data_IF_376298253618
#
_entry.id   IF_376298253618
#
_cell.length_a   1.000
_cell.length_b   1.000
_cell.length_c   1.000
_cell.angle_alpha   90.00
_cell.angle_beta   90.00
_cell.angle_gamma   90.00
#
_symmetry.space_group_name_H-M   'P 1'
#
loop_
_entity.id
_entity.type
_entity.pdbx_description
1 polymer ?
#
# COMPACT_ATOMS: atom_id res chain seq x y z
N UNK A 1 -7.88 13.76 6.02
CA UNK A 1 -9.18 14.60 5.51
C UNK A 1 -9.94 14.04 4.18
N UNK A 2 -11.43 13.62 4.79
CA UNK A 2 -12.98 13.29 4.17
C UNK A 2 -13.25 14.06 2.50
N UNK A 3 -12.63 15.27 2.64
CA UNK A 3 -12.63 16.13 1.67
C UNK A 3 -12.03 16.10 0.72
N UNK A 4 -10.53 15.83 0.71
CA UNK A 4 -9.07 15.66 0.04
C UNK A 4 -9.35 14.21 -0.55
N UNK A 5 -9.46 13.26 0.60
CA UNK A 5 -10.12 11.97 -0.08
C UNK A 5 -10.57 11.80 -0.73
N UNK A 6 -12.33 12.58 -1.34
CA UNK A 6 -13.22 12.45 -1.76
C UNK A 6 -12.63 12.97 -3.34
N UNK A 7 -12.36 14.11 -3.32
CA UNK A 7 -11.37 14.53 -4.78
C UNK A 7 -10.58 13.43 -5.28
N UNK A 8 -9.59 13.23 -4.47
CA UNK A 8 -8.31 11.68 -4.99
C UNK A 8 -9.33 10.61 -5.37
N UNK A 9 -10.19 10.27 -4.67
CA UNK A 9 -11.32 8.99 -5.50
C UNK A 9 -11.62 9.66 -6.73
N UNK A 10 -12.55 10.01 -6.96
CA UNK A 10 -13.12 10.92 -8.10
C UNK A 10 -11.97 11.16 -9.08
N UNK A 11 -11.08 11.97 -8.87
CA UNK A 11 -9.53 11.93 -9.86
C UNK A 11 -9.49 10.59 -10.06
N UNK A 12 -8.76 9.58 -9.76
CA UNK A 12 -8.93 8.44 -9.60
C UNK A 12 -10.00 7.05 -10.55
N UNK A 13 -11.36 8.13 -10.45
CA UNK A 13 -12.39 6.94 -10.96
C UNK A 13 -12.92 6.25 -10.11
N UNK A 14 -12.38 5.96 -8.45
CA UNK A 14 -12.80 5.30 -7.64
C UNK A 14 -14.54 6.03 -7.18
N UNK A 15 -15.16 4.68 -7.05
CA UNK A 15 -16.98 5.23 -6.76
C UNK A 15 -16.27 4.88 -5.30
N UNK A 16 -18.10 5.50 -4.58
CA UNK A 16 -18.05 5.33 -3.43
C UNK A 16 -18.27 3.95 -2.86
N UNK A 17 -18.32 2.94 -3.05
CA UNK A 17 -18.84 1.58 -2.69
C UNK A 17 -17.78 0.99 -2.91
N UNK A 18 -16.79 0.98 -4.04
CA UNK A 18 -15.70 0.84 -4.18
C UNK A 18 -13.96 0.48 -3.17
N UNK A 19 -13.58 -0.52 -2.93
CA UNK A 19 -12.47 -0.92 -1.97
C UNK A 19 -11.08 -0.57 -2.61
N UNK A 20 -10.56 0.53 -2.18
CA UNK A 20 -9.09 0.71 -3.24
C UNK A 20 -8.14 0.11 -2.82
N UNK A 21 -7.16 -1.22 -2.87
CA UNK A 21 -5.91 -1.50 -3.04
C UNK A 21 -4.70 -0.14 -3.26
N UNK A 22 -3.85 -0.03 -3.03
CA UNK A 22 -2.57 0.42 -3.58
C UNK A 22 -1.66 -0.52 -3.64
N UNK A 23 -0.51 -0.71 -4.43
CA UNK A 23 0.86 -0.82 -4.09
C UNK A 23 1.50 0.10 -5.15
N UNK A 24 2.75 0.83 -4.37
CA UNK A 24 3.64 1.62 -4.64
C UNK A 24 5.08 0.96 -4.69
N UNK A 25 5.40 0.97 -5.65
CA UNK A 25 6.77 0.51 -5.97
C UNK A 25 7.78 -0.04 -7.68
N UNK A 26 8.91 -0.10 -7.58
CA UNK A 26 9.20 -0.26 -9.19
C UNK A 26 9.07 -2.10 -9.59
N UNK A 27 8.37 -2.16 -10.57
CA UNK A 27 7.44 -3.27 -10.94
C UNK A 27 8.82 -4.16 -11.08
N UNK A 28 9.39 -4.97 -9.92
CA UNK A 28 10.45 -6.00 -9.88
C UNK A 28 10.07 -7.43 -9.58
N UNK A 29 11.04 -8.27 -9.27
CA UNK A 29 10.97 -9.53 -8.81
C UNK A 29 10.51 -9.32 -7.56
N UNK A 30 11.69 -8.28 -6.67
CA UNK A 30 11.79 -8.12 -5.55
C UNK A 30 10.28 -7.35 -4.66
N UNK A 31 9.75 -6.69 -5.46
CA UNK A 31 8.56 -6.28 -5.21
C UNK A 31 7.41 -7.19 -5.29
N UNK A 32 7.72 -8.36 -6.26
CA UNK A 32 6.52 -9.17 -5.92
C UNK A 32 4.85 -9.24 -6.61
N UNK A 33 4.82 -8.49 -7.38
CA UNK A 33 3.04 -7.83 -7.76
C UNK A 33 2.98 -9.05 -8.55
N UNK A 34 3.50 -9.94 -8.92
CA UNK A 34 2.66 -11.14 -9.68
C UNK A 34 1.73 -11.47 -8.44
N UNK A 35 2.33 -12.05 -7.34
CA UNK A 35 1.44 -12.77 -6.43
C UNK A 35 0.63 -11.17 -5.81
N UNK A 36 0.72 -10.07 -5.69
CA UNK A 36 0.00 -9.51 -5.53
C UNK A 36 -1.56 -9.28 -6.63
N UNK A 37 -0.82 -9.85 -7.53
CA UNK A 37 -1.84 -10.00 -8.49
C UNK A 37 -2.74 -11.64 -7.97
N UNK A 38 -2.41 -12.48 -7.56
CA UNK A 38 -3.13 -13.45 -6.97
C UNK A 38 -3.76 -13.33 -5.99
N UNK A 39 -3.63 -12.22 -4.76
CA UNK A 39 -3.98 -12.10 -4.07
C UNK A 39 -5.01 -11.19 -4.46
N UNK A 40 -5.05 -10.29 -4.77
CA UNK A 40 -6.22 -9.54 -5.75
C UNK A 40 -7.20 -10.39 -6.60
N UNK A 41 -7.17 -11.59 -6.97
CA UNK A 41 -8.07 -12.10 -7.79
C UNK A 41 -9.01 -12.75 -6.79
N UNK A 42 -8.17 -13.23 -5.84
CA UNK A 42 -8.87 -13.68 -3.95
C UNK A 42 -9.71 -12.80 -3.65
N UNK A 43 -9.31 -11.98 -3.71
CA UNK A 43 -10.09 -10.59 -3.20
C UNK A 43 -11.34 -10.23 -3.65
N UNK A 44 -11.31 -10.76 -5.63
CA UNK A 44 -12.40 -10.39 -6.26
C UNK A 44 -13.46 -11.16 -6.15
N UNK A 45 -13.29 -12.28 -5.39
CA UNK A 45 -13.94 -13.85 -5.47
C UNK A 45 -14.94 -13.57 -3.39
N UNK A 46 -14.37 -12.33 -2.96
CA UNK A 46 -14.51 -12.41 -1.64
C UNK A 46 -16.01 -11.37 -1.84
N UNK A 47 -15.20 -9.99 -2.64
CA UNK A 47 -16.08 -8.67 -2.91
C UNK A 47 -15.64 -8.55 -4.06
N UNK A 48 -16.22 -8.33 -5.50
CA UNK A 48 -16.27 -7.73 -6.73
C UNK A 48 -16.43 -6.18 -6.19
N UNK A 49 -16.00 -5.56 -5.49
CA UNK A 49 -15.92 -3.98 -5.75
C UNK A 49 -14.55 -3.68 -5.02
N UNK A 50 -13.13 -4.98 -4.93
CA UNK A 50 -12.15 -4.23 -4.75
C UNK A 50 -11.08 -3.64 -6.04
N UNK A 51 -10.60 -3.14 -5.93
CA UNK A 51 -10.04 -2.35 -7.30
C UNK A 51 -8.57 -1.87 -6.65
N UNK A 52 -7.74 -2.90 -7.51
CA UNK A 52 -6.03 -2.48 -7.57
C UNK A 52 -5.25 -1.20 -8.20
N UNK A 53 -4.49 -0.78 -7.37
CA UNK A 53 -3.65 0.28 -8.23
C UNK A 53 -2.41 0.28 -7.99
N UNK A 54 -1.32 -0.03 -9.05
CA UNK A 54 -0.34 -0.14 -9.06
C UNK A 54 0.81 1.30 -9.34
N UNK A 55 1.36 2.13 -8.32
CA UNK A 55 1.74 3.22 -8.69
C UNK A 55 3.69 2.98 -8.55
N UNK A 56 4.13 2.89 -9.96
CA UNK A 56 5.45 2.62 -10.29
C UNK A 56 5.71 2.55 -11.67
N UNK A 57 7.34 1.82 -12.45
CA UNK A 57 6.77 1.25 -13.55
C UNK A 57 8.35 0.66 -13.20
N UNK A 58 8.58 -0.28 -14.37
CA UNK A 58 9.99 -1.40 -14.10
C UNK A 58 9.82 -2.46 -15.26
N UNK A 59 10.78 -3.75 -15.28
CA UNK A 59 11.07 -4.52 -16.25
C UNK A 59 9.67 -5.52 -17.01
N UNK A 60 9.27 -5.63 -15.35
CA UNK A 60 8.02 -6.87 -15.22
C UNK A 60 6.45 -6.22 -15.88
N UNK A 61 6.46 -4.46 -16.09
CA UNK A 61 5.25 -4.03 -16.43
C UNK A 61 4.36 -5.37 -17.74
N UNK A 62 4.87 -5.48 -18.64
CA UNK A 62 4.42 -5.92 -19.77
C UNK A 62 3.67 -7.83 -19.11
N UNK A 63 5.12 -8.21 -18.74
CA UNK A 63 4.43 -9.77 -18.10
C UNK A 63 3.20 -9.63 -17.25
N UNK A 64 2.97 -8.58 -16.58
CA UNK A 64 2.26 -8.14 -14.96
C UNK A 64 0.69 -7.56 -15.89
N UNK A 65 0.80 -7.37 -16.95
CA UNK A 65 -0.50 -7.13 -18.05
C UNK A 65 -1.22 -8.12 -18.82
N UNK A 66 0.20 -8.68 -18.98
CA UNK A 66 -0.34 -10.15 -19.17
C UNK A 66 -1.20 -10.91 -18.77
N UNK A 67 -0.62 -11.16 -17.01
CA UNK A 67 -1.38 -12.08 -16.32
C UNK A 67 -2.46 -11.21 -16.11
N UNK A 68 -2.61 -10.14 -15.99
CA UNK A 68 -4.15 -9.21 -15.46
C UNK A 68 -4.93 -9.81 -16.56
N UNK A 69 -4.59 -9.65 -17.85
CA UNK A 69 -5.50 -10.23 -19.47
C UNK A 69 -5.88 -11.36 -19.20
N UNK A 70 -4.90 -12.34 -18.80
CA UNK A 70 -5.23 -13.60 -18.99
C UNK A 70 -6.58 -14.22 -17.78
N UNK A 71 -6.58 -13.64 -16.38
CA UNK A 71 -7.25 -13.81 -15.47
C UNK A 71 -7.95 -12.75 -15.47
N UNK A 72 -8.58 -12.35 -16.80
CA UNK A 72 -9.82 -11.24 -17.30
C UNK A 72 -9.97 -10.26 -15.55
N UNK A 73 -9.15 -9.83 -15.19
CA UNK A 73 -9.44 -8.86 -14.17
C UNK A 73 -8.86 -7.31 -14.66
N UNK A 74 -8.15 -7.00 -15.89
CA UNK A 74 -7.97 -5.48 -16.63
C UNK A 74 -9.01 -4.66 -16.05
N UNK A 75 -10.39 -4.99 -16.22
CA UNK A 75 -11.40 -3.44 -15.28
C UNK A 75 -11.25 -3.15 -14.12
N UNK A 76 -10.63 -3.98 -13.53
CA UNK A 76 -10.39 -3.66 -12.46
C UNK A 76 -8.91 -3.27 -11.42
N UNK A 77 -8.04 -3.44 -12.34
CA UNK A 77 -6.49 -2.91 -11.89
C UNK A 77 -6.09 -1.93 -13.11
N UNK A 78 -5.31 -0.69 -12.13
CA UNK A 78 -4.94 -0.09 -12.91
C UNK A 78 -3.81 0.46 -12.68
N UNK A 79 -2.92 0.78 -13.66
CA UNK A 79 -1.41 1.03 -13.92
C UNK A 79 -1.29 2.97 -13.76
N UNK A 80 -0.85 3.55 -12.55
CA UNK A 80 -1.08 4.73 -12.42
C UNK A 80 0.79 5.29 -13.09
N UNK A 81 1.37 3.98 -13.32
CA UNK A 81 2.98 4.47 -13.29
C UNK A 81 3.75 5.24 -12.52
N UNK A 82 4.79 6.02 -13.00
CA UNK A 82 5.47 6.91 -11.83
C UNK A 82 5.05 8.15 -11.84
N UNK A 83 4.74 8.36 -10.67
CA UNK A 83 3.95 9.40 -9.89
C UNK A 83 5.02 10.17 -8.93
N UNK A 84 4.73 11.56 -8.99
CA UNK A 84 5.43 12.74 -7.88
C UNK A 84 4.90 12.83 -7.05
N UNK A 85 3.12 12.86 -6.64
CA UNK A 85 2.33 12.99 -5.92
C UNK A 85 1.94 12.06 -5.06
N UNK A 86 2.74 10.81 -4.62
CA UNK A 86 2.47 9.41 -3.93
C UNK A 86 1.70 9.71 -2.98
N UNK A 87 2.64 10.55 -1.86
CA UNK A 87 1.80 11.45 -0.65
C UNK A 87 0.22 11.67 -0.90
N UNK A 88 0.18 12.40 -1.41
CA UNK A 88 -1.63 12.80 -2.40
C UNK A 88 -2.07 11.62 -2.55
N UNK A 89 -2.16 10.75 -3.38
CA UNK A 89 -2.85 9.71 -3.99
C UNK A 89 -2.75 8.35 -3.10
N UNK A 90 -1.95 8.42 -2.21
CA UNK A 90 -2.26 7.50 -1.23
C UNK A 90 -3.32 7.64 -0.27
N UNK A 91 -3.80 9.13 0.08
CA UNK A 91 -5.11 9.37 0.95
C UNK A 91 -6.01 8.85 -0.08
N UNK A 92 -6.45 8.62 -1.15
CA UNK A 92 -7.78 8.19 -1.80
C UNK A 92 -8.09 6.49 -1.76
N UNK A 93 -7.22 5.81 -0.95
CA UNK A 93 -7.60 4.64 -1.22
C UNK A 93 -7.29 3.99 0.38
N UNK A 94 -7.27 2.77 0.47
CA UNK A 94 -8.56 1.80 1.78
C UNK A 94 -7.22 0.92 2.58
N UNK A 95 -6.43 0.11 1.65
CA UNK A 95 -5.20 -0.44 2.00
C UNK A 95 -4.16 -0.82 1.66
N UNK A 96 -2.79 -0.63 1.62
CA UNK A 96 -1.60 -0.59 0.95
C UNK A 96 -0.91 -2.09 1.30
N UNK A 97 -1.07 -2.55 0.23
CA UNK A 97 -0.36 -4.26 -0.18
C UNK A 97 0.66 -4.42 -0.58
N UNK A 98 1.99 -4.98 0.39
CA UNK A 98 3.45 -4.75 0.04
C UNK A 98 3.83 -6.49 0.15
N UNK A 99 3.61 -7.19 -0.78
CA UNK A 99 4.05 -8.48 -0.44
C UNK A 99 5.46 -8.62 -0.72
N UNK A 100 6.24 -8.02 -0.72
CA UNK A 100 7.78 -8.03 -1.33
C UNK A 100 8.45 -9.16 -0.44
N UNK A 101 9.27 -9.58 -1.30
CA UNK A 101 10.40 -10.91 -1.26
C UNK A 101 11.60 -9.91 0.10
N UNK A 102 11.53 -9.12 -0.71
CA UNK A 102 13.11 -8.18 0.41
C UNK A 102 12.91 -6.70 0.45
N UNK A 103 12.90 -6.27 1.47
CA UNK A 103 12.68 -4.66 1.85
C UNK A 103 13.63 -4.15 3.08
N UNK A 104 14.45 -3.29 3.20
CA UNK A 104 14.96 -2.57 4.40
C UNK A 104 13.91 -1.50 5.02
N UNK A 105 14.26 -0.27 4.83
CA UNK A 105 12.88 0.33 5.31
C UNK A 105 12.22 1.07 4.26
N UNK A 106 10.91 0.52 3.98
CA UNK A 106 9.94 1.16 1.97
C UNK A 106 9.70 2.61 3.01
N UNK A 107 10.44 3.25 2.30
CA UNK A 107 8.85 4.86 2.75
C UNK A 107 7.95 5.36 2.46
N UNK A 108 7.63 4.20 1.18
CA UNK A 108 5.84 4.15 1.26
C UNK A 108 5.09 3.50 2.05
N UNK A 109 5.37 2.61 2.83
CA UNK A 109 5.06 1.85 4.04
C UNK A 109 4.97 3.42 5.35
N UNK A 110 5.85 4.24 5.13
CA UNK A 110 5.92 5.65 6.38
C UNK A 110 4.86 5.92 5.95
N UNK A 111 4.67 6.84 4.92
CA UNK A 111 4.12 7.32 3.84
C UNK A 111 2.20 6.68 3.94
N UNK A 112 2.19 5.49 3.94
CA UNK A 112 1.28 4.66 4.13
C UNK A 112 0.30 4.89 5.49
N UNK A 113 1.44 4.57 6.35
CA UNK A 113 1.15 4.84 7.97
C UNK A 113 0.39 5.83 8.03
N UNK A 114 0.95 7.04 7.99
CA UNK A 114 1.30 8.57 8.15
C UNK A 114 0.01 9.12 7.66
N UNK A 115 -0.48 8.49 6.81
CA UNK A 115 -2.21 8.58 6.06
C UNK A 115 -3.22 7.72 6.29
N UNK A 116 -2.77 7.18 7.82
CA UNK A 116 -3.32 5.82 8.24
C UNK A 116 -4.26 4.88 7.29
N UNK A 117 -3.77 4.74 5.90
CA UNK A 117 -4.01 3.10 5.61
C UNK A 117 -3.79 1.72 6.12
N UNK A 118 -4.57 1.27 6.27
CA UNK A 118 -4.08 -0.17 6.42
C UNK A 118 -3.00 -0.58 5.47
N UNK A 119 -2.17 -1.17 6.47
CA UNK A 119 -1.02 -1.46 5.76
C UNK A 119 -0.77 -3.04 5.86
N UNK A 120 -0.38 -3.76 4.75
CA UNK A 120 -0.54 -5.63 4.72
C UNK A 120 0.79 -5.74 3.99
N UNK A 121 1.55 -5.75 4.66
CA UNK A 121 3.17 -6.21 3.99
C UNK A 121 3.45 -7.84 4.51
N UNK A 122 4.89 -8.15 3.66
CA UNK A 122 5.59 -9.64 4.23
C UNK A 122 5.93 -9.37 5.22
N UNK A 123 6.33 -10.49 6.27
CA UNK A 123 7.09 -10.72 7.23
C UNK A 123 8.93 -10.70 6.58
N UNK A 124 9.35 -10.66 5.51
CA UNK A 124 10.39 -10.64 5.20
C UNK A 124 11.14 -8.56 5.32
N UNK A 125 9.92 -8.26 5.32
CA UNK A 125 10.66 -6.79 5.79
C UNK A 125 10.45 -6.51 7.21
N UNK A 126 11.68 -5.72 7.24
CA UNK A 126 11.76 -4.80 8.88
C UNK A 126 10.75 -4.92 9.65
N UNK A 127 10.89 -5.20 11.18
CA UNK A 127 9.66 -5.04 11.87
C UNK A 127 9.99 -3.16 12.24
N UNK A 128 10.62 -2.44 12.05
CA UNK A 128 11.18 -1.37 12.08
C UNK A 128 10.51 -0.44 11.52
N UNK A 129 9.84 -1.28 10.50
CA UNK A 129 8.77 -0.59 9.47
C UNK A 129 7.38 -0.30 9.97
N UNK A 130 7.25 -1.03 10.90
CA UNK A 130 5.56 -0.95 12.27
C UNK A 130 5.86 -0.08 12.73
N UNK A 131 5.08 1.30 12.25
CA UNK A 131 5.25 2.03 12.98
C UNK A 131 3.52 2.60 13.71
N UNK A 132 2.28 2.03 12.96
CA UNK A 132 1.19 1.95 14.17
C UNK A 132 0.51 0.06 14.13
N UNK A 133 -0.48 0.20 14.75
CA UNK A 133 -0.99 -0.88 14.81
C UNK A 133 -1.96 -1.57 14.03
N UNK A 134 -2.07 -0.51 13.04
CA UNK A 134 -2.99 -0.64 11.18
C UNK A 134 -1.43 -1.65 10.44
N UNK A 135 -0.83 -1.75 10.75
CA UNK A 135 0.55 -2.49 10.02
C UNK A 135 0.32 -4.26 10.15
N UNK A 136 0.02 -5.03 9.13
CA UNK A 136 0.06 -6.16 10.06
C UNK A 136 1.33 -6.89 8.66
N UNK A 137 1.84 -7.98 9.17
CA UNK A 137 2.70 -8.51 8.70
C UNK A 137 2.25 -10.24 8.41
N UNK A 138 2.62 -10.49 7.38
CA UNK A 138 1.93 -11.90 6.73
C UNK A 138 3.50 -12.91 5.98
N UNK A 139 3.32 -13.41 6.15
CA UNK A 139 4.51 -14.88 5.71
C UNK A 139 3.79 -15.07 4.02
N UNK A 140 5.35 -15.22 3.69
CA UNK A 140 5.30 -15.44 2.28
C UNK A 140 4.91 -16.79 1.70
N UNK A 141 5.09 -17.50 3.01
CA UNK A 141 4.33 -19.15 3.03
C UNK A 141 3.12 -19.50 2.97
N UNK A 142 1.73 -18.24 3.42
CA UNK A 142 0.52 -18.12 3.37
C UNK A 142 0.36 -18.38 1.62
N UNK A 143 -0.91 -18.58 1.43
CA UNK A 143 -1.51 -18.83 -0.02
C UNK A 143 -2.09 -17.44 -0.37
N UNK A 144 -2.21 -17.39 -1.31
CA UNK A 144 -2.74 -16.02 -1.67
C UNK A 144 -4.36 -15.49 -1.39
N UNK A 145 -5.28 -16.77 -1.06
CA UNK A 145 -6.73 -16.40 -0.81
C UNK A 145 -6.07 -16.49 0.93
N UNK A 146 -5.35 -16.56 1.67
CA UNK A 146 -4.64 -16.38 3.10
C UNK A 146 -4.65 -15.12 3.15
N UNK A 147 -4.02 -14.43 2.41
CA UNK A 147 -3.55 -12.83 2.49
C UNK A 147 -4.88 -12.49 2.03
N UNK A 148 -5.89 -13.02 1.38
CA UNK A 148 -6.89 -12.07 0.69
C UNK A 148 -7.99 -12.16 1.92
N UNK A 149 -8.21 -13.11 2.90
CA UNK A 149 -9.01 -13.04 3.60
C UNK A 149 -8.92 -12.28 4.76
N UNK A 150 -7.34 -12.21 5.01
CA UNK A 150 -6.68 -11.15 6.38
C UNK A 150 -7.30 -10.13 5.90
N UNK A 151 -6.86 -9.24 4.59
CA UNK A 151 -7.20 -7.71 3.96
C UNK A 151 -8.27 -7.33 4.17
N UNK A 152 -9.21 -8.63 3.74
CA UNK A 152 -10.92 -8.21 3.69
C UNK A 152 -11.17 -8.07 5.62
N UNK A 153 -10.67 -8.99 6.18
CA UNK A 153 -10.98 -8.99 7.65
C UNK A 153 -10.13 -7.40 8.74
N UNK A 154 -9.03 -7.42 7.81
CA UNK A 154 -8.58 -5.73 8.59
C UNK A 154 -9.54 -4.81 8.11
N UNK A 155 -9.92 -4.69 6.79
CA UNK A 155 -10.92 -3.50 6.05
C UNK A 155 -12.44 -3.55 6.66
N UNK A 156 -12.45 -4.68 6.80
CA UNK A 156 -14.55 -5.04 7.60
C UNK A 156 -14.20 -3.73 8.86
N UNK A 157 -15.10 -3.11 9.11
CA UNK A 157 -15.88 -1.76 9.94
C UNK A 157 -15.09 -0.80 9.85
N UNK A 158 -13.39 -0.57 9.14
CA UNK A 158 -12.64 0.13 9.81
C UNK A 158 -12.68 1.68 9.36
N UNK A 159 -12.71 2.49 10.02
CA UNK A 159 -12.61 3.79 10.40
C UNK A 159 -11.10 4.40 10.16
N UNK A 160 -10.75 5.59 9.16
CA UNK A 160 -9.54 6.33 9.96
C UNK A 160 -9.70 7.26 10.78
N UNK A 161 -8.06 7.14 11.45
CA UNK A 161 -7.89 7.75 12.53
C UNK A 161 -7.03 8.94 12.00
N UNK A 162 -6.57 10.14 12.96
CA UNK A 162 -5.31 10.97 13.12
C UNK A 162 -4.44 10.06 13.22
N UNK A 163 -2.89 9.48 12.19
CA UNK A 163 -1.86 8.78 13.01
C UNK A 163 -0.61 10.25 13.22
N UNK A 164 -0.93 11.44 12.74
CA UNK A 164 0.37 12.60 12.71
C UNK A 164 1.24 12.22 14.12
N UNK A 165 0.32 12.67 15.23
CA UNK A 165 1.13 12.35 16.50
C UNK A 165 2.21 11.16 16.69
N UNK A 166 1.49 9.81 16.03
CA UNK A 166 2.29 8.42 16.44
C UNK A 166 3.89 9.00 15.72
N UNK A 167 2.98 9.30 13.82
CA UNK A 167 4.41 9.75 13.32
C UNK A 167 5.40 10.07 13.83
N UNK A 168 5.04 11.29 14.71
CA UNK A 168 6.16 12.27 15.55
C UNK A 168 6.88 11.52 16.35
N UNK A 169 6.02 10.91 17.29
CA UNK A 169 6.24 10.70 18.60
C UNK A 169 7.68 9.10 18.15
N UNK A 170 7.33 8.60 16.80
CA UNK A 170 8.20 7.68 16.09
C UNK A 170 9.40 8.27 15.48
N UNK A 171 9.48 9.42 15.46
CA UNK A 171 10.60 9.73 15.04
C UNK A 171 10.65 10.04 13.45
N UNK A 172 9.80 9.83 12.62
CA UNK A 172 9.55 10.01 11.53
C UNK A 172 9.20 11.33 11.17
N UNK A 173 9.05 12.26 11.54
CA UNK A 173 8.76 13.87 11.05
C UNK A 173 10.04 14.39 10.44
N UNK A 174 10.01 15.34 9.52
CA UNK A 174 11.02 16.00 9.03
C UNK A 174 12.02 17.15 10.22
N UNK A 175 10.99 17.42 11.15
CA UNK A 175 11.57 18.11 12.04
C UNK A 175 12.05 17.47 12.87
N UNK A 176 11.94 16.11 13.54
CA UNK A 176 12.40 15.55 14.57
C UNK A 176 13.75 14.83 14.11
N UNK A 177 14.11 14.53 13.00
CA UNK A 177 14.84 13.79 12.00
C UNK A 177 16.15 15.14 11.77
N UNK A 178 15.80 16.67 11.38
CA UNK A 178 16.33 17.86 11.04
C UNK A 178 17.16 17.92 12.53
N UNK A 179 16.67 17.90 13.93
CA UNK A 179 17.22 18.23 14.98
C UNK A 179 18.02 16.94 15.46
N UNK A 180 18.01 16.22 14.86
CA UNK A 180 19.05 14.84 15.51
C UNK A 180 20.21 15.09 14.09
N UNK A 181 19.72 15.46 13.40
CA UNK A 181 21.03 15.39 12.40
C UNK A 181 21.96 16.37 12.73
N UNK A 182 21.68 17.82 13.25
CA UNK A 182 21.85 18.81 13.41
C UNK A 182 22.64 18.71 14.84
N UNK A 183 22.17 18.24 15.65
CA UNK A 183 23.05 17.67 17.27
C UNK A 183 24.00 16.55 17.27
N UNK A 184 24.08 16.06 15.69
CA UNK A 184 25.25 15.34 15.40
C UNK A 184 26.20 15.94 14.56
N UNK A 185 26.04 16.80 13.75
CA UNK A 185 26.91 17.45 12.78
C UNK A 185 27.41 18.74 13.68
N UNK A 186 26.72 19.21 14.51
CA UNK A 186 27.45 20.54 15.44
C UNK A 186 27.64 20.13 16.78
N UNK A 187 27.70 18.85 17.24
CA UNK A 187 28.53 18.28 18.64
C UNK A 187 29.98 17.87 18.31
#
# INVERSE_FOLDING_TARGET
DEKKRGEIRKQLGIERDEIAICHVGSLTKVKNQSFLIDIFLQLKTINPHYKLFMIGDGPLKSQLQEKIESLKIEDSVTFLGIRKDVHRLIQGFDCMVFPSLFEGLPVALVEAQASDLQVICSDTISSMAKISDDTTFLSLSLSASDWAREIDKKLEGRKRKDNTELIQKKGFSCDTVTKKLEKIYLD
#
